data_IF_070131083139
#
_entry.id   IF_070131083139
#
_cell.length_a   1.000
_cell.length_b   1.000
_cell.length_c   1.000
_cell.angle_alpha   90.00
_cell.angle_beta   90.00
_cell.angle_gamma   90.00
#
_symmetry.space_group_name_H-M   'P 1'
#
loop_
_entity.id
_entity.type
_entity.pdbx_description
1 polymer ?
#
# COMPACT_ATOMS: atom_id res chain seq x y z
N UNK A 1 12.88 -6.28 3.36
CA UNK A 1 12.46 -7.36 2.75
C UNK A 1 11.67 -7.77 3.51
N UNK A 2 10.15 -8.04 3.89
CA UNK A 2 9.95 -9.33 4.89
C UNK A 2 9.47 -10.21 3.15
N UNK A 3 9.97 -11.21 3.56
CA UNK A 3 9.48 -12.48 2.61
C UNK A 3 8.46 -13.02 3.59
N UNK A 4 7.24 -12.72 2.48
CA UNK A 4 5.60 -13.23 3.11
C UNK A 4 6.40 -14.27 2.20
N UNK A 5 6.08 -15.39 3.47
CA UNK A 5 5.84 -17.38 2.94
C UNK A 5 4.56 -17.38 3.08
N UNK A 6 4.06 -17.53 1.93
CA UNK A 6 2.55 -18.12 1.60
C UNK A 6 2.39 -19.68 1.59
N UNK A 7 2.95 -19.97 2.31
CA UNK A 7 2.42 -21.65 2.92
C UNK A 7 1.18 -21.93 2.34
N UNK A 8 0.78 -22.34 0.77
CA UNK A 8 -0.54 -22.71 0.00
C UNK A 8 -0.27 -24.20 0.71
N UNK A 9 -1.03 -24.52 2.14
CA UNK A 9 -1.40 -25.75 2.50
C UNK A 9 -2.72 -25.73 1.32
N UNK A 10 -3.25 -26.58 0.77
CA UNK A 10 -4.32 -27.32 -0.04
C UNK A 10 -5.05 -27.69 1.03
N UNK A 11 -6.08 -26.81 2.11
CA UNK A 11 -6.86 -27.33 3.75
C UNK A 11 -7.88 -28.37 2.82
N UNK A 12 -7.42 -29.38 3.06
CA UNK A 12 -8.71 -30.50 3.16
C UNK A 12 -9.55 -30.17 4.05
N UNK A 13 -10.68 -29.58 3.99
CA UNK A 13 -11.92 -29.54 5.22
C UNK A 13 -12.55 -31.02 5.14
N UNK A 14 -12.03 -31.64 5.97
CA UNK A 14 -12.87 -33.01 6.15
C UNK A 14 -13.94 -32.97 6.93
N UNK A 15 -14.97 -34.05 6.77
CA UNK A 15 -16.84 -34.06 6.86
C UNK A 15 -16.39 -34.93 8.03
N UNK A 16 -16.87 -34.59 9.27
CA UNK A 16 -16.48 -35.38 10.34
C UNK A 16 -18.14 -35.66 10.79
N UNK A 17 -18.70 -37.30 11.14
CA UNK A 17 -19.51 -37.45 12.05
C UNK A 17 -19.46 -36.98 13.39
N UNK A 18 -20.47 -35.68 13.52
CA UNK A 18 -20.33 -35.40 15.46
C UNK A 18 -21.95 -35.08 15.39
N UNK A 19 -21.99 -35.27 16.83
CA UNK A 19 -23.24 -35.69 17.47
C UNK A 19 -23.17 -33.72 18.07
N UNK A 20 -24.29 -33.45 18.12
CA UNK A 20 -24.86 -32.03 18.58
C UNK A 20 -25.80 -31.69 19.91
N UNK A 21 -25.94 -31.34 20.65
CA UNK A 21 -27.30 -31.26 21.30
C UNK A 21 -27.82 -29.58 21.10
N UNK A 22 -28.72 -29.47 19.91
CA UNK A 22 -29.70 -28.42 19.86
C UNK A 22 -30.63 -27.80 20.54
N UNK A 23 -31.04 -26.84 21.63
CA UNK A 23 -32.10 -26.47 22.19
C UNK A 23 -32.57 -28.06 22.85
N UNK A 24 -31.21 -28.87 23.82
CA UNK A 24 -31.17 -30.19 24.77
C UNK A 24 -31.47 -31.20 24.13
N UNK A 25 -31.83 -31.49 22.68
CA UNK A 25 -32.08 -32.70 21.66
C UNK A 25 -30.64 -32.79 21.15
N UNK A 26 -30.19 -34.15 21.66
CA UNK A 26 -28.94 -34.71 20.87
C UNK A 26 -29.55 -34.93 18.83
N UNK A 27 -28.77 -34.73 18.44
CA UNK A 27 -28.79 -34.82 16.96
C UNK A 27 -27.22 -35.54 16.07
N UNK A 28 -27.30 -35.95 15.36
CA UNK A 28 -26.42 -36.41 14.78
C UNK A 28 -25.89 -35.53 13.56
N UNK A 29 -25.00 -35.14 12.99
CA UNK A 29 -24.60 -34.98 11.70
C UNK A 29 -23.12 -34.54 11.53
N UNK A 30 -22.79 -33.86 10.58
CA UNK A 30 -21.69 -33.59 9.77
C UNK A 30 -21.34 -32.41 10.26
N UNK A 31 -20.00 -32.26 10.33
CA UNK A 31 -19.21 -31.09 10.33
C UNK A 31 -18.25 -30.90 9.41
N UNK A 32 -17.76 -29.59 8.95
CA UNK A 32 -16.44 -29.37 8.22
C UNK A 32 -15.69 -28.17 9.06
N UNK A 33 -14.45 -28.45 9.08
CA UNK A 33 -13.74 -27.15 10.08
C UNK A 33 -13.31 -27.00 8.70
N UNK A 34 -13.39 -25.04 8.56
CA UNK A 34 -13.20 -24.46 7.65
C UNK A 34 -11.96 -23.23 8.79
N UNK A 35 -10.66 -22.79 8.17
CA UNK A 35 -9.70 -22.46 8.71
C UNK A 35 -10.12 -20.48 8.29
N UNK A 36 -11.32 -20.18 8.72
CA UNK A 36 -11.68 -18.96 8.33
C UNK A 36 -12.15 -18.19 9.52
N UNK A 37 -12.14 -16.48 9.80
CA UNK A 37 -12.65 -16.24 10.23
C UNK A 37 -14.27 -16.77 10.85
N UNK A 38 -14.98 -16.51 12.19
CA UNK A 38 -16.25 -17.23 12.40
C UNK A 38 -17.22 -16.24 11.84
N UNK A 39 -17.33 -15.00 11.62
CA UNK A 39 -18.29 -13.92 11.45
C UNK A 39 -18.17 -14.49 9.82
N UNK A 40 -17.41 -14.40 8.93
CA UNK A 40 -17.25 -14.42 7.95
C UNK A 40 -17.78 -15.71 7.15
N UNK A 41 -17.63 -16.86 7.82
CA UNK A 41 -17.92 -18.29 7.48
C UNK A 41 -19.32 -18.10 7.77
N UNK A 42 -19.80 -17.83 9.18
CA UNK A 42 -21.17 -17.70 9.15
C UNK A 42 -21.90 -16.51 8.22
N UNK A 43 -21.69 -15.45 8.26
CA UNK A 43 -22.26 -14.95 6.96
C UNK A 43 -22.82 -15.64 5.68
N UNK A 44 -21.74 -16.19 5.33
CA UNK A 44 -21.56 -16.72 4.26
C UNK A 44 -22.77 -17.70 3.98
N UNK A 45 -22.36 -18.50 5.32
CA UNK A 45 -23.15 -19.52 5.48
C UNK A 45 -25.10 -19.21 5.05
N UNK A 46 -25.53 -18.48 6.05
CA UNK A 46 -26.09 -17.74 6.30
C UNK A 46 -26.85 -17.41 4.73
N UNK A 47 -26.25 -16.49 4.27
CA UNK A 47 -26.35 -16.13 2.44
C UNK A 47 -27.01 -17.15 1.61
N UNK A 48 -25.95 -18.52 2.00
CA UNK A 48 -26.29 -19.40 0.87
C UNK A 48 -27.30 -20.29 1.37
N UNK A 49 -27.45 -20.22 2.61
CA UNK A 49 -28.90 -21.20 3.01
C UNK A 49 -29.74 -20.32 2.38
N UNK A 50 -30.02 -18.71 2.74
CA UNK A 50 -31.49 -17.73 2.24
C UNK A 50 -31.39 -17.69 1.14
N UNK A 51 -30.41 -17.70 0.16
CA UNK A 51 -30.49 -18.18 -1.63
C UNK A 51 -30.94 -19.10 -1.68
N UNK A 52 -30.71 -20.41 -1.29
CA UNK A 52 -31.56 -21.52 -1.58
C UNK A 52 -32.59 -21.98 -0.90
N UNK A 53 -33.24 -21.43 0.08
CA UNK A 53 -34.18 -21.56 0.54
C UNK A 53 -35.35 -20.99 0.96
N UNK A 54 -34.69 -19.45 0.84
CA UNK A 54 -35.47 -18.45 0.91
C UNK A 54 -36.20 -18.45 1.92
N UNK A 55 -37.92 -18.64 2.11
CA UNK A 55 -38.71 -18.14 3.08
C UNK A 55 -38.61 -19.38 4.56
N UNK A 56 -38.62 -21.00 3.91
CA UNK A 56 -38.14 -21.79 4.89
C UNK A 56 -36.55 -21.70 5.54
N UNK A 57 -35.58 -20.81 5.28
CA UNK A 57 -34.16 -20.45 6.07
C UNK A 57 -34.84 -19.99 7.22
N UNK A 58 -34.71 -20.56 8.54
CA UNK A 58 -34.99 -19.11 9.47
C UNK A 58 -33.54 -19.55 10.38
N UNK A 59 -33.48 -18.41 11.11
CA UNK A 59 -32.00 -17.97 11.92
C UNK A 59 -32.75 -17.80 12.96
N UNK A 60 -32.23 -18.23 14.71
CA UNK A 60 -32.87 -18.04 15.53
C UNK A 60 -31.28 -18.52 16.73
N UNK A 61 -30.98 -17.74 17.68
CA UNK A 61 -29.54 -17.66 18.63
C UNK A 61 -28.33 -18.37 17.79
N UNK A 62 -28.09 -18.04 16.30
CA UNK A 62 -26.72 -18.79 16.04
C UNK A 62 -27.11 -20.24 15.25
N UNK A 63 -28.96 -20.69 15.48
CA UNK A 63 -29.13 -21.80 15.06
C UNK A 63 -29.72 -21.57 13.86
N UNK A 64 -29.94 -22.50 12.46
CA UNK A 64 -29.90 -22.12 11.58
C UNK A 64 -31.45 -23.26 11.49
N UNK A 65 -32.53 -23.31 10.24
CA UNK A 65 -33.52 -23.83 10.81
C UNK A 65 -34.45 -24.23 9.27
N UNK A 66 -33.90 -25.32 8.54
CA UNK A 66 -34.82 -25.24 7.31
C UNK A 66 -35.88 -26.58 7.31
N UNK A 67 -37.24 -26.80 7.84
CA UNK A 67 -38.17 -27.71 7.68
C UNK A 67 -38.77 -27.33 6.22
N UNK A 68 -38.94 -28.88 5.78
CA UNK A 68 -39.92 -28.98 4.60
C UNK A 68 -38.96 -28.59 3.05
N UNK A 69 -37.71 -28.78 3.28
CA UNK A 69 -36.93 -28.23 2.09
C UNK A 69 -36.75 -29.81 1.41
N UNK A 70 -36.50 -29.69 0.21
CA UNK A 70 -36.06 -30.48 -0.72
C UNK A 70 -34.65 -30.37 -1.12
N UNK A 71 -33.46 -31.53 -1.11
CA UNK A 71 -32.25 -31.09 -1.43
C UNK A 71 -32.41 -32.72 -2.48
N UNK A 72 -32.12 -32.13 -4.10
CA UNK A 72 -32.73 -33.30 -4.65
C UNK A 72 -31.20 -34.10 -4.70
N UNK A 73 -30.24 -33.80 -4.49
CA UNK A 73 -28.95 -34.68 -4.11
C UNK A 73 -28.83 -35.49 -3.39
N UNK A 74 -29.57 -35.25 -1.94
CA UNK A 74 -29.96 -35.75 -0.39
C UNK A 74 -31.11 -36.33 -0.55
N UNK A 75 -32.19 -35.92 -0.85
CA UNK A 75 -33.41 -36.81 -0.79
C UNK A 75 -34.27 -36.13 -1.71
N UNK A 76 -35.52 -36.89 -2.24
CA UNK A 76 -36.73 -36.21 -3.49
C UNK A 76 -37.60 -35.60 -2.20
N UNK A 77 -38.04 -36.54 -0.98
CA UNK A 77 -39.07 -36.00 -0.38
C UNK A 77 -38.23 -35.02 0.69
N UNK A 78 -39.63 -33.96 1.46
CA UNK A 78 -39.19 -33.39 1.80
C UNK A 78 -38.53 -33.40 3.32
N UNK A 79 -37.37 -32.73 4.11
CA UNK A 79 -36.73 -33.05 4.88
C UNK A 79 -36.69 -31.65 5.85
N UNK A 80 -35.84 -31.73 7.06
CA UNK A 80 -35.48 -30.70 7.91
C UNK A 80 -34.17 -30.71 7.83
N UNK A 81 -33.49 -29.24 8.30
CA UNK A 81 -32.37 -29.28 8.36
C UNK A 81 -32.42 -28.41 9.36
N UNK A 82 -30.99 -28.99 10.21
CA UNK A 82 -31.01 -28.11 11.81
C UNK A 82 -29.25 -27.58 11.05
N UNK A 83 -28.88 -26.52 11.57
CA UNK A 83 -27.32 -26.27 11.00
C UNK A 83 -27.22 -24.96 12.55
N UNK A 84 -25.28 -24.76 12.65
CA UNK A 84 -24.80 -24.69 13.36
C UNK A 84 -23.20 -23.98 12.82
N UNK A 85 -22.94 -23.02 13.25
CA UNK A 85 -21.48 -22.33 12.85
C UNK A 85 -21.07 -21.96 14.12
N UNK A 86 -19.78 -22.69 14.63
CA UNK A 86 -19.53 -22.52 15.72
C UNK A 86 -17.87 -22.29 15.80
N UNK A 87 -17.18 -20.80 16.14
CA UNK A 87 -15.85 -20.22 16.17
C UNK A 87 -14.85 -21.52 17.32
N UNK A 88 -13.97 -21.91 16.59
CA UNK A 88 -12.75 -22.99 17.15
C UNK A 88 -11.69 -22.41 17.06
N UNK A 89 -10.63 -23.14 18.05
CA UNK A 89 -9.32 -22.19 17.76
C UNK A 89 -8.11 -22.49 16.89
N UNK A 90 -8.98 -23.16 15.96
CA UNK A 90 -8.44 -23.60 14.65
C UNK A 90 -9.08 -23.13 13.51
N UNK A 91 -10.26 -21.57 13.75
CA UNK A 91 -10.95 -21.82 12.71
C UNK A 91 -12.53 -21.50 12.90
N UNK A 92 -13.49 -21.81 11.97
CA UNK A 92 -14.32 -22.63 11.85
C UNK A 92 -14.98 -23.71 11.70
N UNK A 93 -16.17 -23.71 12.86
CA UNK A 93 -16.83 -25.34 12.03
C UNK A 93 -18.42 -24.68 11.98
N UNK A 94 -18.83 -25.39 10.34
CA UNK A 94 -20.00 -25.67 9.83
C UNK A 94 -20.98 -26.51 10.09
N UNK A 95 -21.67 -27.23 11.50
CA UNK A 95 -22.40 -28.28 11.73
C UNK A 95 -23.65 -28.46 11.23
N UNK A 96 -23.77 -29.60 10.96
CA UNK A 96 -25.45 -29.76 10.56
C UNK A 96 -26.34 -30.88 10.57
N UNK A 97 -27.40 -31.47 11.08
CA UNK A 97 -28.16 -32.37 10.66
C UNK A 97 -29.12 -32.63 10.15
N UNK A 98 -29.20 -33.72 9.07
CA UNK A 98 -30.82 -33.80 8.47
C UNK A 98 -31.37 -35.20 8.65
N UNK A 99 -32.70 -34.60 9.19
CA UNK A 99 -33.55 -35.61 9.89
C UNK A 99 -33.85 -35.85 8.26
N UNK A 100 -34.46 -36.89 7.34
CA UNK A 100 -35.19 -37.84 6.64
C UNK A 100 -36.22 -37.66 6.53
N UNK A 101 -36.88 -37.60 8.11
CA UNK A 101 -38.48 -38.39 8.27
C UNK A 101 -38.43 -39.75 9.60
N UNK A 102 -38.01 -40.66 8.45
CA UNK A 102 -37.50 -42.00 9.16
C UNK A 102 -36.71 -42.05 9.64
N UNK A 103 -35.23 -41.39 9.24
CA UNK A 103 -34.02 -41.79 9.88
C UNK A 103 -33.23 -40.35 9.87
N UNK A 104 -32.04 -39.96 11.14
CA UNK A 104 -31.35 -39.27 11.21
C UNK A 104 -30.29 -39.37 9.66
N UNK A 105 -29.47 -38.40 8.86
CA UNK A 105 -28.34 -38.72 7.94
C UNK A 105 -27.04 -39.44 9.00
N UNK A 106 -26.60 -40.42 8.71
CA UNK A 106 -25.80 -41.02 8.79
C UNK A 106 -24.88 -41.85 8.03
N UNK A 107 -23.50 -41.71 8.75
CA UNK A 107 -22.34 -42.39 7.36
C UNK A 107 -22.62 -44.09 7.34
N UNK A 108 -23.58 -44.81 8.47
CA UNK A 108 -23.84 -46.04 8.17
C UNK A 108 -25.28 -46.56 7.56
N UNK A 109 -26.37 -45.52 7.79
CA UNK A 109 -27.76 -46.11 7.89
C UNK A 109 -27.77 -45.47 6.48
N UNK A 110 -27.03 -44.27 6.24
CA UNK A 110 -27.37 -43.62 5.17
C UNK A 110 -25.98 -43.17 3.97
N UNK A 111 -25.94 -44.07 3.62
CA UNK A 111 -24.57 -43.66 3.05
C UNK A 111 -24.57 -42.65 1.51
N UNK A 112 -25.31 -42.91 0.62
CA UNK A 112 -25.80 -42.35 -0.52
C UNK A 112 -25.72 -40.91 0.29
N UNK A 113 -26.66 -40.38 0.76
CA UNK A 113 -27.06 -39.50 1.82
C UNK A 113 -25.74 -38.70 1.79
N UNK A 114 -25.34 -39.27 3.06
CA UNK A 114 -24.31 -38.71 3.70
C UNK A 114 -23.33 -38.41 2.57
N UNK A 115 -22.95 -39.09 1.75
CA UNK A 115 -21.99 -38.28 0.46
C UNK A 115 -22.39 -37.46 -0.10
N UNK A 116 -23.62 -37.19 -0.54
CA UNK A 116 -24.60 -36.28 -1.38
C UNK A 116 -24.31 -34.74 -0.16
N UNK A 117 -24.82 -35.11 1.18
CA UNK A 117 -24.26 -34.07 2.03
C UNK A 117 -23.51 -33.74 2.37
N UNK A 118 -21.91 -34.24 2.48
CA UNK A 118 -20.65 -34.35 2.53
C UNK A 118 -19.74 -33.61 1.30
N UNK A 119 -20.63 -33.31 -0.11
CA UNK A 119 -19.64 -33.02 -1.31
C UNK A 119 -20.74 -31.51 -0.81
N UNK A 120 -21.83 -31.16 -0.31
CA UNK A 120 -22.28 -30.03 -0.05
C UNK A 120 -21.78 -29.23 1.12
N UNK A 121 -20.83 -29.74 2.19
CA UNK A 121 -20.24 -28.83 3.23
C UNK A 121 -18.98 -28.55 2.09
N UNK A 122 -18.76 -29.79 1.60
CA UNK A 122 -17.06 -29.64 0.95
C UNK A 122 -17.17 -28.22 0.01
N UNK A 123 -18.17 -28.05 -1.03
CA UNK A 123 -18.39 -27.37 -1.68
C UNK A 123 -18.25 -25.53 -1.72
N UNK A 124 -19.21 -25.69 0.04
CA UNK A 124 -19.32 -24.35 0.37
C UNK A 124 -17.78 -23.83 0.79
N UNK A 125 -17.01 -24.79 1.76
CA UNK A 125 -15.52 -24.60 1.85
C UNK A 125 -14.84 -24.39 1.12
N UNK A 126 -14.94 -24.84 -0.17
CA UNK A 126 -14.21 -24.73 -1.02
C UNK A 126 -14.65 -23.56 -1.78
N UNK A 127 -15.65 -22.79 -1.92
CA UNK A 127 -16.21 -21.35 -2.27
C UNK A 127 -15.78 -20.40 -1.37
N UNK A 128 -15.72 -20.75 -0.07
CA UNK A 128 -15.36 -19.64 0.57
C UNK A 128 -13.35 -19.65 0.40
N UNK A 129 -12.97 -20.65 -0.01
CA UNK A 129 -11.43 -20.45 0.29
C UNK A 129 -11.06 -19.74 -0.97
N UNK A 130 -11.37 -20.10 -2.40
CA UNK A 130 -11.62 -19.48 -3.15
C UNK A 130 -12.07 -18.00 -3.61
N UNK A 131 -12.84 -17.82 -2.78
CA UNK A 131 -12.92 -15.93 -2.41
C UNK A 131 -11.97 -15.29 -1.37
N UNK A 132 -11.58 -16.11 -0.53
CA UNK A 132 -10.55 -15.62 -0.03
C UNK A 132 -9.10 -15.48 -0.22
N UNK A 133 -8.72 -16.23 -0.96
CA UNK A 133 -7.51 -16.19 -2.13
C UNK A 133 -7.78 -15.56 -3.25
N UNK A 134 -8.82 -15.22 -4.05
CA UNK A 134 -9.64 -13.97 -4.59
C UNK A 134 -8.87 -12.65 -3.90
N UNK A 135 -9.50 -12.56 -2.84
CA UNK A 135 -9.39 -11.13 -1.61
C UNK A 135 -7.91 -10.87 -1.78
N UNK A 136 -6.85 -11.98 -1.66
CA UNK A 136 -5.71 -11.98 -1.27
C UNK A 136 -4.77 -11.69 -2.40
N UNK A 137 -5.39 -12.07 -3.28
CA UNK A 137 -4.52 -12.12 -4.68
C UNK A 137 -4.66 -10.22 -5.09
N UNK A 138 -6.04 -9.85 -5.20
CA UNK A 138 -6.21 -8.52 -5.23
C UNK A 138 -5.70 -7.79 -4.49
N UNK A 139 -5.50 -7.98 -3.22
CA UNK A 139 -4.70 -7.20 -2.23
C UNK A 139 -2.92 -7.33 -2.34
N UNK A 140 -2.25 -8.01 -2.87
CA UNK A 140 -1.25 -8.49 -3.33
C UNK A 140 -0.63 -7.43 -4.23
N UNK A 141 -2.10 -7.78 -5.56
CA UNK A 141 -1.78 -6.54 -6.75
C UNK A 141 -1.98 -5.61 -6.44
N UNK A 142 -2.66 -4.91 -5.56
CA UNK A 142 -2.52 -3.59 -5.41
C UNK A 142 -1.19 -3.13 -4.31
N UNK A 143 -0.32 -3.69 -3.82
CA UNK A 143 0.38 -3.44 -3.25
C UNK A 143 1.53 -3.72 -3.94
N UNK A 144 1.50 -4.78 -5.20
CA UNK A 144 2.42 -4.78 -6.03
C UNK A 144 2.43 -2.89 -7.00
N UNK A 145 1.64 -2.81 -7.72
CA UNK A 145 1.55 -1.58 -8.03
C UNK A 145 1.61 -0.43 -7.52
N UNK A 146 1.40 -0.71 -6.13
CA UNK A 146 1.99 0.80 -4.82
C UNK A 146 3.53 0.75 -5.35
N UNK A 147 4.52 -0.59 -4.90
CA UNK A 147 5.52 -0.45 -4.73
C UNK A 147 6.35 0.04 -6.00
N UNK A 148 6.03 -0.49 -6.93
CA UNK A 148 5.98 -0.14 -8.43
C UNK A 148 6.35 1.37 -8.82
N UNK A 149 4.96 2.16 -8.66
CA UNK A 149 4.81 3.50 -8.33
C UNK A 149 6.13 4.03 -7.66
N UNK A 150 6.21 3.64 -6.60
CA UNK A 150 7.03 4.32 -5.35
C UNK A 150 8.65 4.29 -6.13
N UNK A 151 8.77 3.13 -6.58
CA UNK A 151 10.07 2.76 -7.04
C UNK A 151 10.45 4.01 -8.28
N UNK A 152 9.27 3.84 -9.38
CA UNK A 152 9.80 4.88 -10.24
C UNK A 152 9.60 6.26 -9.81
N UNK A 153 9.03 6.85 -8.96
CA UNK A 153 9.04 7.90 -7.88
C UNK A 153 10.59 8.46 -7.73
N UNK A 154 10.95 7.26 -7.12
CA UNK A 154 12.32 7.38 -6.48
C UNK A 154 13.48 7.48 -7.73
N UNK A 155 12.90 6.89 -8.55
CA UNK A 155 14.09 6.58 -10.13
C UNK A 155 13.96 8.56 -10.58
N UNK A 156 12.56 9.08 -10.80
CA UNK A 156 12.40 10.14 -11.49
C UNK A 156 13.05 11.47 -10.12
N UNK A 157 12.86 11.03 -9.58
CA UNK A 157 13.73 12.20 -8.46
C UNK A 157 15.16 12.37 -8.12
N UNK A 158 15.69 10.87 -8.74
CA UNK A 158 17.19 10.62 -8.45
C UNK A 158 17.68 11.44 -10.11
N UNK A 159 17.06 10.98 -10.93
CA UNK A 159 17.20 11.90 -12.18
C UNK A 159 17.04 13.29 -12.46
N UNK A 160 16.12 13.73 -11.63
CA UNK A 160 16.27 15.13 -11.76
C UNK A 160 17.20 16.15 -10.51
N UNK A 161 17.39 15.18 -9.90
CA UNK A 161 18.91 15.89 -8.84
C UNK A 161 20.05 15.50 -9.43
N UNK A 162 20.00 14.23 -10.36
CA UNK A 162 21.04 14.57 -11.36
C UNK A 162 21.55 15.45 -12.37
N UNK A 163 20.37 15.95 -12.64
CA UNK A 163 20.24 17.21 -13.89
C UNK A 163 20.74 18.88 -12.69
N UNK A 164 20.26 18.46 -11.60
CA UNK A 164 20.35 19.85 -11.50
C UNK A 164 21.55 19.99 -10.65
N UNK A 165 22.58 18.38 -10.33
CA UNK A 165 23.94 18.95 -9.62
C UNK A 165 24.64 19.34 -11.30
N UNK A 166 24.20 18.60 -12.72
CA UNK A 166 25.09 19.39 -13.55
C UNK A 166 24.70 20.88 -14.12
N UNK A 167 23.61 21.24 -13.87
CA UNK A 167 23.21 22.73 -13.77
C UNK A 167 23.72 23.02 -12.95
N UNK A 168 23.92 22.95 -11.61
CA UNK A 168 25.02 23.69 -10.61
C UNK A 168 26.10 23.74 -11.08
N UNK A 169 26.82 22.66 -11.55
CA UNK A 169 28.50 22.27 -11.78
C UNK A 169 28.24 23.71 -12.90
N UNK A 170 27.89 23.77 -14.21
CA UNK A 170 27.67 24.72 -14.53
C UNK A 170 28.01 26.23 -14.45
N UNK A 171 26.66 26.68 -13.80
CA UNK A 171 26.62 27.54 -12.96
C UNK A 171 27.81 28.14 -11.85
N UNK A 172 29.03 27.28 -11.12
CA UNK A 172 29.77 27.56 -10.43
C UNK A 172 30.67 27.54 -11.54
N UNK A 173 31.21 27.13 -12.24
CA UNK A 173 32.24 27.43 -13.54
C UNK A 173 31.98 29.26 -14.06
N UNK A 174 30.46 29.53 -14.44
CA UNK A 174 30.28 30.55 -14.83
C UNK A 174 30.70 31.44 -13.55
N UNK A 175 30.53 31.25 -12.40
CA UNK A 175 30.63 32.80 -11.50
C UNK A 175 31.79 32.65 -11.45
N UNK A 176 32.84 31.34 -11.49
CA UNK A 176 34.46 31.15 -11.36
C UNK A 176 34.65 32.37 -12.43
N UNK A 177 34.30 32.36 -13.68
CA UNK A 177 35.06 33.33 -14.98
C UNK A 177 34.65 34.37 -14.28
N UNK A 178 33.51 34.92 -13.73
CA UNK A 178 33.07 36.13 -13.71
C UNK A 178 34.06 37.06 -12.67
N UNK A 179 33.76 35.97 -11.28
CA UNK A 179 34.79 36.51 -10.05
C UNK A 179 36.59 36.66 -10.97
N UNK A 180 37.12 35.53 -11.68
CA UNK A 180 38.63 36.26 -12.60
C UNK A 180 38.36 37.68 -13.50
N UNK A 181 37.79 37.41 -14.27
CA UNK A 181 37.27 38.42 -14.25
C UNK A 181 37.15 40.25 -13.72
N UNK A 182 36.52 40.22 -12.88
CA UNK A 182 36.27 41.74 -11.49
C UNK A 182 37.01 41.59 -11.29
N UNK A 183 38.08 39.91 -10.81
CA UNK A 183 39.57 40.45 -10.36
C UNK A 183 40.40 41.37 -11.33
N UNK A 184 40.18 40.96 -12.65
CA UNK A 184 41.27 41.69 -13.64
C UNK A 184 40.95 43.06 -13.89
N UNK A 185 39.91 43.34 -13.54
CA UNK A 185 39.15 44.62 -14.52
C UNK A 185 39.53 45.75 -12.66
N UNK A 186 39.51 44.85 -11.32
CA UNK A 186 39.71 45.70 -10.44
C UNK A 186 41.26 46.23 -10.28
N UNK A 187 41.95 44.99 -10.79
CA UNK A 187 43.51 45.69 -11.23
C UNK A 187 43.84 46.13 -12.05
N UNK A 188 43.14 46.88 -13.15
CA UNK A 188 42.97 47.67 -13.89
C UNK A 188 42.47 48.81 -13.43
N UNK A 189 41.70 48.72 -12.75
CA UNK A 189 41.24 50.10 -11.82
C UNK A 189 42.37 50.41 -11.14
N UNK A 190 42.84 50.04 -9.93
CA UNK A 190 44.16 50.52 -9.31
C UNK A 190 45.44 51.05 -10.23
N UNK A 191 45.76 50.40 -11.26
CA UNK A 191 46.98 50.74 -11.72
C UNK A 191 46.34 52.06 -12.51
N UNK A 192 44.93 52.86 -12.78
CA UNK A 192 44.46 54.09 -13.45
C UNK A 192 44.66 54.92 -12.05
N UNK A 193 44.29 54.32 -11.21
CA UNK A 193 44.09 55.16 -9.40
C UNK A 193 45.39 55.87 -9.45
N UNK A 194 46.63 54.74 -9.47
CA UNK A 194 47.74 55.06 -9.09
C UNK A 194 48.39 56.08 -10.23
N UNK A 195 47.90 55.94 -11.46
CA UNK A 195 48.67 56.51 -12.50
C UNK A 195 48.20 58.35 -12.69
N UNK A 196 46.99 57.88 -12.40
CA UNK A 196 46.41 59.75 -11.81
C UNK A 196 46.75 60.28 -10.75
N UNK A 197 47.03 59.35 -10.12
CA UNK A 197 47.84 60.00 -8.75
C UNK A 197 49.21 60.68 -8.98
N UNK A 198 49.94 60.31 -9.86
CA UNK A 198 51.15 60.91 -10.03
C UNK A 198 51.26 61.71 -10.94
N UNK A 199 50.05 61.70 -12.12
CA UNK A 199 49.43 62.90 -13.09
C UNK A 199 49.43 63.97 -11.82
N UNK A 200 48.81 63.99 -10.95
CA UNK A 200 48.33 65.00 -10.06
C UNK A 200 49.58 65.78 -9.34
N UNK A 201 50.26 64.82 -8.63
CA UNK A 201 51.55 65.11 -8.13
C UNK A 201 52.68 65.94 -9.13
N UNK A 202 52.63 65.78 -10.57
CA UNK A 202 53.48 66.34 -11.52
C UNK A 202 52.85 67.43 -11.75
N UNK A 203 51.53 67.71 -11.97
CA UNK A 203 50.97 69.24 -12.42
C UNK A 203 50.57 69.82 -11.51
N UNK A 204 50.61 69.16 -9.83
CA UNK A 204 51.28 70.32 -8.65
C UNK A 204 52.53 70.85 -8.50
N UNK A 205 53.67 69.94 -8.74
CA UNK A 205 54.92 70.16 -8.90
C UNK A 205 55.22 71.95 -10.19
N UNK A 206 54.43 71.22 -11.07
CA UNK A 206 54.60 72.42 -12.56
C UNK A 206 53.88 73.64 -11.91
N UNK A 207 52.75 73.78 -11.01
CA UNK A 207 51.98 74.82 -10.84
C UNK A 207 52.94 75.40 -10.01
N UNK A 208 53.81 75.01 -8.94
CA UNK A 208 54.23 75.25 -7.74
C UNK A 208 55.86 76.09 -8.78
N UNK A 209 56.08 75.45 -9.53
CA UNK A 209 57.14 76.33 -10.70
C UNK A 209 56.87 76.93 -11.35
N UNK A 210 55.34 76.90 -11.96
CA UNK A 210 55.04 78.48 -12.81
C UNK A 210 54.87 79.51 -11.78
N UNK A 211 54.26 79.37 -10.35
CA UNK A 211 54.44 80.41 -9.14
C UNK A 211 55.41 80.91 -9.12
N UNK A 212 56.80 79.79 -8.66
CA UNK A 212 58.34 80.88 -8.66
C UNK A 212 58.60 81.56 -9.78
N UNK A 213 58.18 80.93 -10.85
CA UNK A 213 58.80 81.94 -12.46
C UNK A 213 57.99 83.31 -12.23
N UNK A 214 56.29 83.08 -11.57
CA UNK A 214 55.26 84.61 -11.97
C UNK A 214 56.06 85.71 -10.70
N UNK A 215 56.67 84.95 -10.28
CA UNK A 215 57.21 85.77 -8.72
C UNK A 215 58.06 86.82 -9.00
N UNK A 216 59.53 85.64 -9.77
CA UNK A 216 60.74 86.23 -10.00
C UNK A 216 60.34 87.11 -11.59
N UNK A 217 59.17 86.95 -11.97
CA UNK A 217 58.98 88.12 -13.22
C UNK A 217 58.45 89.56 -12.33
N UNK A 218 57.49 89.24 -11.76
CA UNK A 218 56.73 90.09 -10.47
C UNK A 218 58.30 91.56 -9.93
N UNK A 219 59.08 90.45 -9.50
CA UNK A 219 60.43 91.31 -8.74
C UNK A 219 61.11 91.66 -9.59
N UNK A 220 61.52 91.17 -11.19
CA UNK A 220 62.33 92.20 -11.88
C UNK A 220 61.43 93.28 -12.44
N UNK A 221 59.87 93.19 -12.27
CA UNK A 221 59.07 94.64 -12.86
C UNK A 221 59.37 95.77 -11.85
N UNK A 222 59.82 95.22 -10.36
CA UNK A 222 59.21 96.16 -9.04
C UNK A 222 60.58 97.02 -8.95
N UNK A 223 61.93 96.60 -10.11
CA UNK A 223 63.45 97.10 -9.88
C UNK A 223 63.44 98.05 -11.27
N UNK A 224 62.33 98.34 -12.27
CA UNK A 224 62.04 98.64 -13.05
C UNK A 224 61.98 100.40 -12.65
N UNK A 225 61.43 100.01 -11.76
CA UNK A 225 61.03 101.65 -11.45
C UNK A 225 62.05 102.22 -10.37
#
# INVERSE_FOLDING_TARGET
MLLLSVTGYAQKSPVDETDMAIKGIPRKGQRVTIQLDSKRVDDSWQKMLNEKFGSKFKSDKGVYTMDGVVIEDISKTPIRVISKVDATPTGTTVWWSIDLGNAYLSKDATPVQWKASEKYLKDFARMLYREDLAVQVSEAEKALVSSQNNHMAVINKADAIKKDIEKNKLKKQEIQQQLAQNAAELLQYNNLVDMNLKEQEAARADIVNMRVALEAVKERMNKIE
#
